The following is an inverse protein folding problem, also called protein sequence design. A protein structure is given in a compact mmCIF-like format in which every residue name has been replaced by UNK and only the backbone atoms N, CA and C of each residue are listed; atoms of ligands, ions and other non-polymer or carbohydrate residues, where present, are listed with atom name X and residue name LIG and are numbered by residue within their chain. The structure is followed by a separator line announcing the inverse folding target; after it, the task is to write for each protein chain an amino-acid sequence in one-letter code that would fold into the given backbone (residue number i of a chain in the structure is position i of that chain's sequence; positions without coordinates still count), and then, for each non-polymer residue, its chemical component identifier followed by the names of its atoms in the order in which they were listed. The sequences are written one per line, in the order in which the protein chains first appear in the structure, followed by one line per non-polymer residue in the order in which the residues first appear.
data_IF_946370752537
#
_entry.id   IF_946370752537
#
_cell.length_a   1.000
_cell.length_b   1.000
_cell.length_c   1.000
_cell.angle_alpha   90.00
_cell.angle_beta   90.00
_cell.angle_gamma   90.00
#
_symmetry.space_group_name_H-M   'P 1'
#
loop_
_entity.id
_entity.type
_entity.pdbx_description
1 polymer ?
#
# COMPACT_ATOMS: atom_id res chain seq x y z
N UNK A 1 19.39 -9.97 3.68
CA UNK A 1 18.42 -9.11 3.09
C UNK A 1 17.86 -8.28 3.90
N UNK A 2 18.46 -7.11 3.57
CA UNK A 2 17.56 -5.69 4.22
C UNK A 2 16.10 -5.70 3.72
N UNK A 3 15.33 -5.84 4.65
CA UNK A 3 13.72 -5.15 4.26
C UNK A 3 13.66 -4.03 5.14
N UNK A 4 12.72 -3.20 5.12
CA UNK A 4 11.82 -2.03 5.57
C UNK A 4 11.83 -2.78 7.80
N UNK A 5 11.76 -3.99 7.89
CA UNK A 5 11.48 -4.36 8.93
C UNK A 5 12.42 -5.12 9.57
N UNK A 6 13.95 -5.04 8.88
CA UNK A 6 14.89 -5.33 9.51
C UNK A 6 15.42 -4.37 10.68
N UNK A 7 16.70 -5.01 11.87
CA UNK A 7 17.03 -3.64 12.59
C UNK A 7 18.21 -3.06 11.80
N UNK A 8 18.34 -1.53 11.61
CA UNK A 8 19.22 -1.37 11.49
C UNK A 8 20.79 -1.59 11.81
N UNK A 9 21.30 -1.58 10.70
CA UNK A 9 22.60 -2.19 10.52
C UNK A 9 23.27 -3.58 10.46
N UNK A 10 21.72 -4.71 10.48
CA UNK A 10 21.69 -6.38 10.53
C UNK A 10 22.08 -6.52 9.60
N UNK A 11 21.86 -5.93 8.57
CA UNK A 11 21.75 -6.39 6.62
C UNK A 11 22.36 -5.62 5.94
N UNK A 12 22.99 -6.03 4.62
CA UNK A 12 23.84 -5.00 3.88
C UNK A 12 22.90 -4.57 3.15
N UNK A 13 23.59 -2.82 2.79
CA UNK A 13 21.93 -2.17 2.15
C UNK A 13 21.70 -2.45 1.11
N UNK A 14 20.16 -2.53 0.83
CA UNK A 14 19.80 -2.88 -0.66
C UNK A 14 20.30 -2.14 -1.32
N UNK A 15 20.73 -2.45 -2.86
CA UNK A 15 21.24 -1.93 -3.61
C UNK A 15 20.69 -1.26 -4.64
N UNK A 16 19.19 -1.39 -4.54
CA UNK A 16 18.82 -0.67 -5.43
C UNK A 16 17.94 0.81 -4.34
N UNK A 17 18.13 1.01 -3.26
CA UNK A 17 17.57 2.12 -2.40
C UNK A 17 18.07 3.66 -2.73
N UNK A 18 19.39 3.78 -3.46
CA UNK A 18 20.14 5.13 -3.60
C UNK A 18 19.58 5.25 -4.89
N UNK A 19 19.47 4.47 -5.68
CA UNK A 19 19.25 5.15 -7.64
C UNK A 19 18.18 5.34 -7.25
N UNK A 20 16.39 4.77 -6.55
CA UNK A 20 15.75 4.99 -6.21
C UNK A 20 15.28 5.79 -5.51
N UNK A 21 15.99 6.76 -4.77
CA UNK A 21 16.11 7.77 -3.87
C UNK A 21 16.47 8.22 -4.60
N UNK A 22 17.14 8.60 -5.42
CA UNK A 22 17.80 9.66 -6.62
C UNK A 22 16.64 9.84 -7.47
N UNK A 23 16.16 9.10 -8.25
CA UNK A 23 15.27 9.61 -9.03
C UNK A 23 14.07 9.96 -8.92
N UNK A 24 13.55 9.55 -7.10
CA UNK A 24 12.17 10.15 -6.83
C UNK A 24 12.37 11.52 -6.57
N UNK A 25 13.76 11.26 -5.79
CA UNK A 25 14.00 13.47 -5.85
C UNK A 25 14.26 14.19 -7.18
N UNK A 26 14.45 13.46 -8.10
CA UNK A 26 14.90 14.23 -9.32
C UNK A 26 13.08 14.25 -10.20
N UNK A 27 12.49 13.84 -10.07
CA UNK A 27 10.71 13.64 -9.95
C UNK A 27 10.30 14.81 -9.57
N UNK A 28 10.93 14.99 -8.26
CA UNK A 28 10.08 15.97 -7.44
C UNK A 28 10.41 17.45 -7.68
N UNK A 29 11.90 17.41 -7.71
CA UNK A 29 12.39 18.64 -8.31
C UNK A 29 12.48 19.04 -9.96
N UNK A 30 12.04 17.97 -10.99
CA UNK A 30 11.47 18.45 -12.21
C UNK A 30 10.67 19.96 -12.20
N UNK A 31 10.01 19.79 -11.16
CA UNK A 31 9.42 21.60 -11.40
C UNK A 31 10.62 22.86 -11.11
N UNK A 32 11.80 22.64 -10.52
CA UNK A 32 13.17 23.74 -10.63
C UNK A 32 13.99 23.20 -10.67
N UNK A 33 14.47 23.70 -12.01
CA UNK A 33 15.76 23.84 -12.53
C UNK A 33 17.31 23.45 -11.62
N UNK A 34 17.36 22.25 -11.85
CA UNK A 34 18.93 21.43 -11.68
C UNK A 34 19.52 20.08 -12.41
N UNK A 35 20.40 20.29 -12.71
CA UNK A 35 20.81 19.00 -13.44
C UNK A 35 20.93 17.44 -12.68
N UNK A 36 19.97 16.90 -12.83
CA UNK A 36 19.61 15.42 -12.16
C UNK A 36 19.68 14.43 -13.65
N UNK A 37 20.42 13.66 -13.62
CA UNK A 37 20.35 12.74 -14.47
C UNK A 37 18.91 12.12 -15.21
N UNK A 38 19.00 12.20 -16.58
CA UNK A 38 17.70 12.14 -16.90
C UNK A 38 16.85 10.79 -16.45
N UNK A 39 15.92 10.94 -15.93
CA UNK A 39 15.17 10.06 -15.38
C UNK A 39 14.82 8.61 -16.17
N UNK A 40 14.73 8.45 -17.38
CA UNK A 40 15.32 7.25 -18.33
C UNK A 40 16.21 6.79 -18.21
N UNK A 41 17.48 7.34 -18.12
CA UNK A 41 19.16 6.51 -17.86
C UNK A 41 18.77 6.31 -16.47
N UNK A 42 18.61 5.81 -15.12
CA UNK A 42 18.49 5.96 -14.10
C UNK A 42 17.39 4.97 -14.20
N UNK A 43 16.25 4.54 -14.98
CA UNK A 43 15.12 3.76 -14.59
C UNK A 43 16.02 2.42 -15.64
N UNK A 44 16.71 2.81 -16.69
CA UNK A 44 17.77 1.85 -17.55
C UNK A 44 18.81 1.01 -16.75
N UNK A 45 19.30 2.08 -15.94
CA UNK A 45 20.42 1.51 -15.22
C UNK A 45 19.32 0.46 -14.08
N UNK A 46 18.35 0.41 -13.54
CA UNK A 46 17.94 -0.12 -12.48
C UNK A 46 17.86 -1.82 -13.51
N UNK A 47 16.57 -2.14 -14.55
CA UNK A 47 16.38 -2.76 -14.93
C UNK A 47 17.92 -3.96 -15.68
N UNK A 48 19.18 -2.74 -15.98
CA UNK A 48 20.20 -3.40 -16.29
C UNK A 48 20.56 -4.48 -14.95
N UNK A 49 21.18 -3.52 -13.83
CA UNK A 49 21.18 -4.66 -12.40
C UNK A 49 20.08 -6.19 -12.45
N UNK A 50 18.81 -5.62 -12.60
CA UNK A 50 17.74 -6.36 -12.59
C UNK A 50 18.33 -8.10 -14.27
N UNK A 51 18.36 -7.49 -14.76
CA UNK A 51 18.84 -8.51 -15.97
C UNK A 51 20.12 -8.80 -16.04
N UNK A 52 21.00 -8.02 -15.46
CA UNK A 52 22.13 -8.76 -15.51
C UNK A 52 22.67 -9.45 -14.25
N UNK A 53 21.34 -9.48 -13.15
CA UNK A 53 21.81 -10.51 -11.99
C UNK A 53 21.96 -12.08 -12.16
N UNK A 54 22.61 -12.89 -11.82
CA UNK A 54 22.87 -14.41 -11.46
C UNK A 54 21.29 -14.58 -10.76
N UNK A 55 20.98 -13.98 -10.49
CA UNK A 55 19.47 -14.10 -9.69
C UNK A 55 18.81 -13.10 -10.00
N UNK A 56 17.85 -12.99 -10.79
CA UNK A 56 16.83 -11.61 -11.60
C UNK A 56 15.66 -11.99 -10.31
N UNK A 57 15.00 -12.95 -9.91
CA UNK A 57 14.38 -12.68 -9.33
C UNK A 57 14.31 -12.35 -7.55
N UNK A 58 15.36 -12.26 -7.36
CA UNK A 58 15.80 -11.78 -5.96
C UNK A 58 16.22 -10.72 -6.01
N UNK A 59 16.74 -10.24 -7.43
CA UNK A 59 16.90 -8.69 -8.03
C UNK A 59 15.80 -7.78 -7.93
N UNK A 60 14.51 -8.87 -8.27
CA UNK A 60 13.46 -8.31 -8.71
C UNK A 60 12.57 -8.02 -7.01
N UNK A 61 13.01 -8.85 -5.97
CA UNK A 61 12.25 -8.50 -4.90
C UNK A 61 12.86 -7.39 -4.41
N UNK A 62 14.26 -7.11 -4.04
CA UNK A 62 15.13 -5.80 -4.04
C UNK A 62 14.61 -4.87 -4.67
N UNK A 63 14.42 -4.71 -5.82
CA UNK A 63 13.81 -3.57 -6.24
C UNK A 63 12.85 -3.17 -5.55
N UNK A 64 11.82 -3.94 -5.50
CA UNK A 64 10.37 -3.36 -5.29
C UNK A 64 10.42 -3.26 -3.25
N UNK A 65 11.46 -4.18 -2.99
CA UNK A 65 11.73 -4.17 -1.33
C UNK A 65 11.92 -2.10 -1.62
N UNK A 66 13.04 -1.84 -2.24
CA UNK A 66 13.71 -0.38 -1.90
C UNK A 66 12.29 0.44 -2.34
N UNK A 67 11.48 -0.02 -3.41
CA UNK A 67 10.42 0.83 -3.64
C UNK A 67 9.58 1.14 -2.79
N UNK A 68 8.87 0.47 -1.98
CA UNK A 68 8.15 0.11 -0.97
C UNK A 68 8.64 0.85 0.30
N UNK A 69 9.49 0.72 0.39
CA UNK A 69 10.18 1.11 1.71
C UNK A 69 10.56 2.96 1.39
N UNK A 70 10.98 3.14 0.12
CA UNK A 70 10.67 4.82 0.15
C UNK A 70 9.03 5.22 -0.29
N UNK A 71 7.99 4.86 -0.37
CA UNK A 71 7.03 4.61 -0.35
C UNK A 71 6.56 5.06 1.25
N UNK A 72 6.80 4.22 1.89
CA UNK A 72 6.13 3.99 3.26
C UNK A 72 7.17 5.36 4.27
N UNK A 73 8.35 5.52 3.86
CA UNK A 73 9.00 6.22 4.69
C UNK A 73 8.84 7.40 4.17
N UNK A 74 7.92 7.86 3.17
CA UNK A 74 7.89 9.29 2.37
C UNK A 74 6.98 10.25 3.52
N UNK A 75 7.44 11.30 3.56
CA UNK A 75 6.96 12.57 3.83
C UNK A 75 5.69 12.95 3.18
N UNK A 76 5.84 13.05 2.22
CA UNK A 76 5.49 13.95 1.21
C UNK A 76 4.28 13.08 0.13
N UNK A 77 4.23 13.90 -1.00
CA UNK A 77 3.21 13.52 -1.90
C UNK A 77 3.57 12.11 -2.75
N UNK A 78 2.96 11.04 -2.93
CA UNK A 78 3.41 10.11 -3.77
C UNK A 78 3.18 9.86 -5.69
N UNK A 79 3.38 11.34 -5.62
CA UNK A 79 3.61 11.30 -7.28
C UNK A 79 4.87 11.26 -7.89
N UNK A 80 6.04 11.36 -7.63
CA UNK A 80 7.17 10.75 -7.81
C UNK A 80 7.21 8.84 -7.40
N UNK A 81 6.75 8.38 -6.96
CA UNK A 81 6.65 7.01 -6.99
C UNK A 81 5.64 6.45 -8.07
N UNK A 82 4.28 7.21 -8.26
CA UNK A 82 3.45 7.00 -9.48
C UNK A 82 4.07 7.50 -10.30
N UNK A 83 5.35 8.59 -10.87
CA UNK A 83 5.58 8.58 -12.21
C UNK A 83 6.80 7.88 -12.31
N UNK A 84 7.27 7.11 -11.34
CA UNK A 84 8.75 5.95 -11.28
C UNK A 84 8.05 4.42 -11.53
N UNK A 85 6.28 4.44 -11.16
CA UNK A 85 6.25 3.08 -11.78
C UNK A 85 5.80 3.41 -13.10
N UNK A 86 5.12 4.16 -13.63
CA UNK A 86 4.84 4.40 -15.31
C UNK A 86 6.66 4.34 -15.97
N UNK A 87 7.20 5.34 -15.50
CA UNK A 87 9.00 5.23 -16.38
C UNK A 87 9.28 3.70 -16.55
N UNK A 88 9.49 3.33 -15.42
CA UNK A 88 9.51 1.72 -15.64
C UNK A 88 8.19 0.87 -16.59
N UNK A 89 6.85 1.16 -16.12
CA UNK A 89 6.06 0.68 -17.42
C UNK A 89 6.30 0.96 -18.83
N UNK A 90 6.85 1.83 -19.42
CA UNK A 90 6.77 2.56 -20.78
C UNK A 90 8.52 1.61 -21.33
N UNK A 91 9.11 0.99 -20.18
CA UNK A 91 9.99 0.27 -20.49
C UNK A 91 9.47 -1.32 -21.91
N UNK A 92 10.67 -1.44 -22.39
CA UNK A 92 10.61 -2.79 -23.42
C UNK A 92 10.72 -3.68 -22.73
N UNK A 93 10.03 -5.30 -22.84
CA UNK A 93 10.32 -6.21 -22.43
C UNK A 93 12.23 -6.62 -22.93
N UNK A 94 12.65 -6.97 -21.57
CA UNK A 94 14.39 -7.19 -21.29
C UNK A 94 14.46 -8.87 -21.17
N UNK A 95 15.44 -9.87 -21.63
CA UNK A 95 15.33 -10.91 -21.73
C UNK A 95 17.17 -11.02 -20.71
N UNK A 96 16.55 -11.73 -19.28
CA UNK A 96 17.89 -12.00 -18.35
C UNK A 96 18.87 -12.65 -18.86
N UNK A 97 20.01 -12.72 -18.89
CA UNK A 97 21.03 -13.32 -19.65
C UNK A 97 22.24 -14.00 -18.86
N UNK A 98 21.90 -13.73 -17.63
CA UNK A 98 22.99 -14.48 -16.61
C UNK A 98 22.85 -15.33 -15.61
N UNK A 99 21.65 -15.96 -16.06
CA UNK A 99 20.99 -17.12 -15.14
C UNK A 99 21.27 -18.54 -15.86
N UNK A 100 22.41 -19.34 -14.60
CA UNK A 100 22.68 -20.87 -15.25
C UNK A 100 21.52 -21.80 -15.32
N UNK A 101 21.65 -22.46 -16.32
CA UNK A 101 20.66 -23.30 -16.57
C UNK A 101 20.61 -24.85 -15.35
N UNK A 102 19.56 -25.07 -15.24
CA UNK A 102 19.05 -25.95 -13.90
C UNK A 102 19.43 -25.37 -12.78
N UNK A 103 19.16 -24.05 -12.57
CA UNK A 103 20.08 -23.66 -11.33
C UNK A 103 18.19 -23.53 -10.25
N UNK A 104 18.55 -23.08 -9.40
CA UNK A 104 17.20 -22.25 -8.49
C UNK A 104 16.70 -21.35 -9.07
N UNK A 105 17.64 -20.20 -9.34
CA UNK A 105 17.30 -18.95 -9.78
C UNK A 105 16.58 -19.15 -10.88
N UNK A 106 16.81 -19.88 -11.76
CA UNK A 106 15.97 -20.11 -13.37
C UNK A 106 14.88 -20.89 -12.76
N UNK A 107 14.31 -21.55 -11.66
CA UNK A 107 13.43 -22.07 -11.37
C UNK A 107 12.36 -20.83 -11.26
N UNK A 108 12.66 -19.96 -10.15
CA UNK A 108 12.43 -18.72 -9.52
C UNK A 108 11.34 -17.77 -10.73
N UNK A 109 12.43 -17.63 -11.83
CA UNK A 109 12.82 -17.04 -12.61
C UNK A 109 11.47 -17.12 -13.68
N UNK A 110 11.36 -18.42 -13.78
CA UNK A 110 10.13 -18.80 -14.68
C UNK A 110 8.23 -18.19 -14.05
N UNK A 111 8.79 -17.86 -13.63
CA UNK A 111 7.00 -17.06 -12.81
C UNK A 111 7.26 -16.21 -12.97
N UNK A 112 8.05 -14.97 -13.54
CA UNK A 112 8.28 -13.73 -13.88
C UNK A 112 7.98 -13.66 -15.11
N UNK A 113 8.80 -14.32 -15.81
CA UNK A 113 9.06 -14.53 -17.69
C UNK A 113 7.61 -14.81 -18.21
N UNK A 114 7.43 -13.94 -19.63
CA UNK A 114 6.42 -14.72 -20.35
C UNK A 114 7.00 -16.02 -21.27
N UNK A 115 5.88 -16.84 -22.29
CA UNK A 115 6.80 -17.45 -23.30
C UNK A 115 7.33 -17.61 -24.24
N UNK A 116 7.98 -15.92 -24.37
CA UNK A 116 8.90 -14.86 -25.12
C UNK A 116 10.42 -15.10 -24.11
N UNK A 117 10.23 -15.16 -22.62
CA UNK A 117 11.48 -15.89 -22.09
C UNK A 117 12.02 -14.31 -21.54
N UNK A 118 11.15 -13.04 -21.86
CA UNK A 118 11.45 -11.93 -21.19
C UNK A 118 10.40 -11.05 -19.81
N UNK A 119 11.02 -10.81 -19.17
CA UNK A 119 10.49 -9.50 -18.58
C UNK A 119 9.75 -8.87 -19.09
N UNK A 120 8.59 -8.70 -18.66
CA UNK A 120 7.42 -7.42 -19.52
C UNK A 120 6.84 -6.40 -18.57
N UNK A 121 8.25 -5.51 -18.18
CA UNK A 121 8.06 -4.07 -17.40
C UNK A 121 6.70 -3.50 -17.75
N UNK A 122 6.03 -3.46 -18.78
CA UNK A 122 4.33 -2.40 -18.62
C UNK A 122 3.56 -3.64 -17.42
N UNK A 123 3.93 -4.74 -17.18
CA UNK A 123 2.97 -5.37 -16.13
C UNK A 123 4.18 -5.33 -14.81
N UNK A 124 5.10 -5.24 -14.51
CA UNK A 124 5.82 -4.66 -13.10
C UNK A 124 5.83 -5.98 -12.99
N UNK A 125 6.94 -6.96 -13.49
CA UNK A 125 7.03 -8.53 -12.62
C UNK A 125 7.41 -8.48 -10.97
N UNK A 126 6.60 -9.31 -10.74
CA UNK A 126 6.84 -9.17 -9.00
C UNK A 126 6.29 -7.89 -8.25
N UNK A 127 5.82 -7.24 -8.89
CA UNK A 127 5.31 -5.64 -8.01
C UNK A 127 3.85 -6.38 -7.04
N UNK A 128 3.25 -7.05 -7.94
CA UNK A 128 1.78 -6.57 -7.15
C UNK A 128 1.86 -7.84 -5.92
N UNK A 129 2.65 -8.97 -6.39
CA UNK A 129 2.68 -9.89 -4.93
C UNK A 129 3.58 -9.40 -3.96
N UNK A 130 4.75 -8.97 -4.42
CA UNK A 130 5.79 -7.56 -2.74
C UNK A 130 4.39 -6.34 -2.28
N UNK A 131 3.51 -6.01 -3.13
CA UNK A 131 2.35 -4.87 -2.26
C UNK A 131 1.83 -5.77 -1.53
N UNK A 132 1.09 -6.58 -1.73
CA UNK A 132 0.00 -7.52 -0.93
C UNK A 132 1.05 -7.62 0.69
N UNK A 133 2.31 -8.57 0.49
CA UNK A 133 3.21 -8.72 1.52
C UNK A 133 3.72 -7.27 2.06
N UNK A 134 3.76 -6.35 1.83
CA UNK A 134 4.21 -5.32 2.60
C UNK A 134 2.78 -4.44 3.17
N UNK A 135 1.58 -5.16 2.08
CA UNK A 135 0.95 -4.09 2.82
C UNK A 135 0.07 -5.10 4.13
N UNK A 136 0.04 -6.21 3.93
CA UNK A 136 -0.20 -7.54 4.95
C UNK A 136 0.72 -7.30 6.01
N UNK A 137 1.87 -7.21 6.26
CA UNK A 137 2.84 -7.26 6.83
C UNK A 137 2.33 -5.82 8.08
N UNK A 138 2.82 -4.48 7.46
CA UNK A 138 1.94 -2.84 7.83
C UNK A 138 0.96 -3.79 8.78
N UNK A 139 0.04 -3.83 8.26
CA UNK A 139 -1.34 -4.11 8.58
C UNK A 139 -1.47 -4.65 9.65
N UNK A 140 -0.21 -6.26 10.04
CA UNK A 140 -0.42 -7.03 11.19
C UNK A 140 0.62 -6.28 12.33
N UNK A 141 1.38 -5.00 11.78
CA UNK A 141 2.38 -4.46 12.53
C UNK A 141 1.70 -2.70 12.96
N UNK A 142 0.64 -2.52 12.51
CA UNK A 142 0.00 -1.24 12.36
C UNK A 142 -0.11 -0.82 14.24
N UNK A 143 -0.68 -1.79 14.97
CA UNK A 143 -0.58 -1.34 16.31
C UNK A 143 0.95 -1.77 17.30
N UNK A 144 1.65 -1.88 16.34
CA UNK A 144 3.18 -2.15 17.57
C UNK A 144 3.81 -0.83 17.96
N UNK A 145 3.95 -0.63 19.52
CA UNK A 145 4.38 0.35 19.70
C UNK A 145 5.63 0.91 19.56
N UNK A 146 6.56 0.26 19.06
CA UNK A 146 7.58 0.10 18.63
C UNK A 146 8.74 -0.33 19.95
N UNK A 147 8.56 -0.86 20.64
CA UNK A 147 9.26 -1.11 21.87
C UNK A 147 9.86 -2.69 21.19
N UNK A 148 11.11 -2.59 20.92
CA UNK A 148 11.35 -4.14 21.02
C UNK A 148 11.94 -4.45 22.57
N UNK A 149 11.02 -5.55 23.38
CA UNK A 149 11.68 -6.40 24.59
C UNK A 149 13.03 -6.72 24.20
N UNK A 150 13.60 -6.03 25.09
CA UNK A 150 15.10 -6.50 25.66
C UNK A 150 15.49 -7.54 25.46
N UNK A 151 15.69 -8.62 24.86
CA UNK A 151 16.22 -9.53 25.40
C UNK A 151 17.19 -9.66 26.71
N UNK A 152 17.53 -10.36 27.40
CA UNK A 152 18.13 -10.43 28.52
C UNK A 152 19.62 -10.54 28.30
N UNK A 153 20.41 -9.20 28.13
CA UNK A 153 21.69 -9.29 28.28
C UNK A 153 22.11 -8.09 27.56
N UNK A 154 21.72 -6.88 26.54
CA UNK A 154 22.43 -5.98 26.24
C UNK A 154 22.03 -5.10 27.14
N UNK A 155 22.99 -4.03 27.58
CA UNK A 155 22.65 -2.76 28.01
C UNK A 155 23.45 -1.86 27.11
N UNK A 156 22.63 -1.94 25.77
CA UNK A 156 22.59 -0.30 25.20
C UNK A 156 21.41 0.30 24.69
N UNK A 157 21.70 1.22 26.01
CA UNK A 157 20.48 2.41 25.52
C UNK A 157 20.36 2.77 24.10
N UNK A 158 19.74 2.68 23.30
CA UNK A 158 19.34 2.36 22.30
C UNK A 158 17.99 3.58 22.02
N UNK A 159 17.71 4.74 22.62
CA UNK A 159 16.85 5.71 22.09
C UNK A 159 17.07 6.13 20.86
N UNK A 160 16.18 5.36 20.35
CA UNK A 160 15.32 6.06 18.79
C UNK A 160 13.71 5.44 18.34
N UNK A 161 12.62 6.37 18.56
CA UNK A 161 11.40 6.29 18.15
C UNK A 161 11.37 6.39 16.72
N UNK A 162 12.52 5.60 15.75
CA UNK A 162 12.55 6.19 14.62
C UNK A 162 11.19 5.77 13.83
N UNK A 163 10.50 4.71 14.27
CA UNK A 163 9.34 4.03 13.53
C UNK A 163 8.11 3.81 13.88
N UNK A 164 7.19 4.65 13.59
CA UNK A 164 5.62 4.15 14.10
C UNK A 164 5.49 3.73 12.98
N UNK A 165 5.15 2.18 12.98
CA UNK A 165 3.99 1.36 12.02
C UNK A 165 2.76 2.07 11.65
N UNK A 166 2.07 2.31 12.53
CA UNK A 166 0.87 3.31 11.85
C UNK A 166 0.71 4.24 10.94
N UNK A 167 2.23 5.10 10.58
CA UNK A 167 2.27 5.85 10.13
C UNK A 167 2.53 5.28 8.58
N UNK A 168 3.32 4.21 8.82
CA UNK A 168 3.90 3.18 7.48
C UNK A 168 2.31 2.55 6.77
N UNK A 169 1.57 2.23 7.62
CA UNK A 169 0.49 1.75 7.19
C UNK A 169 -0.46 2.65 6.61
N UNK A 170 -1.01 3.95 6.98
CA UNK A 170 -1.15 5.19 6.62
C UNK A 170 -0.74 5.27 5.37
N UNK A 171 0.57 5.80 5.21
CA UNK A 171 1.79 5.77 4.18
C UNK A 171 1.10 4.82 2.99
N UNK A 172 1.24 3.80 3.22
CA UNK A 172 0.85 2.71 2.18
C UNK A 172 -0.43 2.40 1.31
N UNK A 173 -1.60 2.74 2.72
CA UNK A 173 -2.74 3.29 2.10
C UNK A 173 -2.83 4.30 1.34
N UNK A 174 -2.14 5.56 1.43
CA UNK A 174 -2.54 7.05 0.58
C UNK A 174 -1.94 6.30 -0.58
N UNK A 175 -0.84 5.76 -0.32
CA UNK A 175 -0.01 5.27 -1.92
C UNK A 175 -0.73 4.41 -2.63
N UNK A 176 -1.29 3.48 -2.34
CA UNK A 176 -2.49 2.07 -3.23
C UNK A 176 -4.13 3.03 -3.58
N UNK A 177 -4.33 4.38 -2.53
CA UNK A 177 -5.23 4.92 -3.35
C UNK A 177 -4.64 5.99 -3.95
N UNK A 178 -3.83 6.33 -3.97
CA UNK A 178 -3.44 7.41 -5.42
C UNK A 178 -3.11 6.06 -6.60
N UNK A 179 -2.30 5.41 -6.25
CA UNK A 179 -2.05 4.10 -6.99
C UNK A 179 -3.79 3.55 -8.22
N UNK A 180 -4.47 3.35 -7.40
CA UNK A 180 -5.91 2.95 -7.77
C UNK A 180 -6.80 4.37 -8.25
N UNK A 181 -6.06 5.22 -8.10
CA UNK A 181 -7.32 6.64 -8.93
C UNK A 181 -6.13 6.82 -9.88
N UNK A 182 -4.99 6.54 -10.38
CA UNK A 182 -4.06 6.85 -11.69
C UNK A 182 -4.64 5.80 -12.13
N UNK A 183 -4.60 4.63 -11.68
CA UNK A 183 -5.03 3.83 -13.16
C UNK A 183 -6.80 3.19 -13.36
N UNK A 184 -7.64 4.36 -12.76
CA UNK A 184 -9.03 4.42 -12.76
C UNK A 184 -9.37 3.18 -12.55
N UNK A 185 -9.06 2.65 -11.18
CA UNK A 185 -9.08 1.21 -11.13
C UNK A 185 -8.79 -0.51 -11.37
N UNK A 186 -7.99 -0.41 -13.16
CA UNK A 186 -7.25 -1.41 -13.77
C UNK A 186 -5.75 -1.56 -13.09
N UNK A 187 -5.41 -2.42 -13.89
CA UNK A 187 -3.89 -3.25 -13.65
C UNK A 187 -3.52 -3.99 -12.25
N UNK A 188 -2.77 -3.86 -11.80
CA UNK A 188 -2.40 -4.76 -10.48
C UNK A 188 -2.90 -4.41 -9.50
N UNK A 189 -3.77 -3.12 -9.33
CA UNK A 189 -4.09 -2.20 -8.08
C UNK A 189 -5.42 -2.47 -7.74
N UNK A 190 -5.88 -3.45 -6.94
CA UNK A 190 -6.80 -4.06 -6.68
C UNK A 190 -7.58 -3.91 -5.50
N UNK A 191 -8.94 -2.76 -5.23
CA UNK A 191 -9.65 -1.92 -4.36
C UNK A 191 -9.95 -3.02 -3.24
N UNK A 192 -9.55 -4.79 -3.35
CA UNK A 192 -10.03 -5.62 -1.97
C UNK A 192 -9.70 -4.92 -0.63
N UNK A 193 -8.77 -4.36 -0.44
CA UNK A 193 -8.18 -3.41 1.06
C UNK A 193 -9.45 -2.46 1.59
N UNK A 194 -9.78 -1.81 -0.04
CA UNK A 194 -11.25 -0.90 1.02
C UNK A 194 -12.19 -1.40 1.42
N UNK A 195 -12.62 -2.98 0.91
CA UNK A 195 -13.08 -3.45 1.66
C UNK A 195 -13.16 -4.21 3.30
N UNK A 196 -11.93 -4.89 3.06
CA UNK A 196 -11.71 -4.78 4.45
C UNK A 196 -11.46 -3.97 5.24
N UNK A 197 -11.15 -3.13 5.24
CA UNK A 197 -10.95 -1.53 5.68
C UNK A 197 -12.37 -1.09 5.83
N UNK A 198 -13.05 -1.27 5.46
CA UNK A 198 -14.42 -0.38 5.25
C UNK A 198 -15.38 -1.75 6.22
N UNK A 199 -15.79 -3.25 5.81
CA UNK A 199 -16.01 -4.40 6.62
C UNK A 199 -15.59 -4.09 8.27
N UNK A 200 -14.24 -3.86 8.52
CA UNK A 200 -13.96 -4.13 9.83
C UNK A 200 -14.19 -2.69 10.90
N UNK A 201 -14.53 -1.59 10.41
CA UNK A 201 -14.92 -0.15 10.89
C UNK A 201 -16.43 -0.27 10.60
N UNK A 202 -16.78 0.03 9.73
CA UNK A 202 -18.21 0.50 8.89
C UNK A 202 -19.50 -0.08 9.03
N UNK A 203 -18.82 -1.78 9.05
CA UNK A 203 -20.26 -3.20 9.14
C UNK A 203 -20.36 -3.58 10.43
N UNK A 204 -19.20 -3.07 10.81
CA UNK A 204 -19.61 -3.74 12.24
C UNK A 204 -19.60 -2.65 13.87
N UNK A 205 -20.17 -3.45 14.80
CA UNK A 205 -20.92 -2.41 16.14
C UNK A 205 -19.93 -1.78 16.84
N UNK A 206 -19.23 -2.00 16.69
CA UNK A 206 -17.60 -1.46 17.70
C UNK A 206 -16.08 -2.32 17.38
N UNK A 207 -15.53 -1.77 17.85
CA UNK A 207 -14.15 -1.78 17.87
C UNK A 207 -13.81 -3.34 18.34
N UNK A 208 -12.90 -4.70 18.21
CA UNK A 208 -12.78 -5.63 18.23
C UNK A 208 -12.26 -5.65 19.96
N UNK A 209 -12.57 -6.36 20.72
CA UNK A 209 -12.04 -6.26 21.91
C UNK A 209 -10.76 -7.45 21.98
N UNK A 210 -9.81 -6.64 21.71
CA UNK A 210 -8.81 -7.45 21.63
C UNK A 210 -7.94 -7.28 23.48
N UNK A 211 -7.86 -8.28 24.29
CA UNK A 211 -7.10 -7.95 25.70
C UNK A 211 -5.76 -7.23 25.32
N UNK A 212 -5.19 -5.82 26.44
CA UNK A 212 -3.92 -5.24 25.97
C UNK A 212 -2.98 -6.27 26.04
N UNK A 213 -2.23 -5.95 24.78
CA UNK A 213 -1.08 -7.19 24.69
C UNK A 213 0.14 -6.11 24.42
N UNK A 214 1.26 -6.11 25.54
CA UNK A 214 2.52 -5.70 25.67
C UNK A 214 3.01 -5.08 24.26
N UNK A 215 3.49 -4.34 24.31
CA UNK A 215 4.18 -3.71 23.22
C UNK A 215 3.30 -3.07 22.01
N UNK A 216 1.89 -2.91 21.98
CA UNK A 216 1.04 -2.37 21.50
C UNK A 216 0.18 -1.57 21.27
N UNK A 217 -0.43 -0.94 20.78
CA UNK A 217 -1.32 0.49 21.12
C UNK A 217 -2.57 -0.17 21.70
N UNK A 218 -3.46 1.25 22.48
CA UNK A 218 -4.36 0.86 23.25
C UNK A 218 -5.60 0.68 21.72
N UNK A 219 -6.78 -0.38 22.58
CA UNK A 219 -7.82 -0.49 21.81
C UNK A 219 -8.38 0.55 20.68
N UNK A 220 -8.44 1.99 21.77
CA UNK A 220 -8.98 3.22 21.27
C UNK A 220 -7.85 3.46 20.23
N UNK A 221 -6.97 3.48 20.66
CA UNK A 221 -5.88 3.57 19.28
C UNK A 221 -5.73 2.91 18.05
N UNK A 222 -6.03 1.48 18.48
CA UNK A 222 -6.17 1.02 16.92
C UNK A 222 -7.53 1.26 16.25
N UNK A 223 -8.22 1.56 16.92
CA UNK A 223 -9.96 2.05 16.54
C UNK A 223 -9.87 3.47 15.65
N UNK A 224 -9.33 4.29 15.98
CA UNK A 224 -8.79 5.32 15.96
C UNK A 224 -8.14 5.38 14.37
N UNK A 225 -7.19 4.67 14.22
CA UNK A 225 -6.10 4.25 13.28
C UNK A 225 -6.92 3.44 12.37
N UNK A 226 -7.66 2.62 12.49
CA UNK A 226 -8.62 1.61 11.53
C UNK A 226 -9.81 2.59 10.93
N UNK A 227 -10.41 3.09 11.92
CA UNK A 227 -11.61 4.59 10.92
C UNK A 227 -10.31 5.35 10.81
N UNK A 228 -9.47 6.41 10.65
CA UNK A 228 -9.03 7.06 9.62
C UNK A 228 -8.58 5.89 8.38
N UNK A 229 -8.00 4.71 8.75
CA UNK A 229 -7.41 4.36 7.03
C UNK A 229 -8.85 3.96 6.39
N UNK A 230 -10.42 3.36 6.90
CA UNK A 230 -11.43 3.18 6.29
C UNK A 230 -11.80 4.69 5.43
N UNK A 231 -11.84 5.50 6.22
CA UNK A 231 -12.27 6.82 6.22
C UNK A 231 -11.71 7.51 5.16
N UNK A 232 -10.08 7.39 4.64
CA UNK A 232 -9.38 8.06 4.21
C UNK A 232 -9.44 6.85 2.46
N UNK A 233 -9.75 5.75 2.76
CA UNK A 233 -9.96 4.72 1.69
C UNK A 233 -11.13 5.34 1.04
N UNK A 234 -12.54 5.78 1.96
CA UNK A 234 -13.63 6.05 1.52
C UNK A 234 -13.42 7.34 0.74
N UNK A 235 -13.05 8.18 1.46
CA UNK A 235 -13.26 9.43 0.73
C UNK A 235 -12.21 9.89 -0.65
N UNK A 236 -11.18 8.86 -0.48
CA UNK A 236 -10.39 9.16 -1.94
C UNK A 236 -10.35 8.10 -2.98
N UNK A 237 -11.06 6.52 -3.08
CA UNK A 237 -11.61 6.14 -3.56
C UNK A 237 -13.10 5.65 -3.95
N UNK A 238 -13.83 6.19 -3.43
CA UNK A 238 -15.18 5.79 -3.71
C UNK A 238 -15.53 6.66 -4.91
N UNK A 239 -15.23 7.39 -5.64
CA UNK A 239 -15.51 8.05 -6.95
C UNK A 239 -15.01 6.97 -7.87
N UNK A 240 -14.31 6.12 -7.53
CA UNK A 240 -13.39 5.26 -8.48
C UNK A 240 -14.34 4.14 -8.38
N UNK A 241 -14.32 3.82 -7.20
CA UNK A 241 -15.31 2.27 -6.67
C UNK A 241 -16.59 2.30 -7.98
N UNK A 242 -17.34 3.50 -7.45
CA UNK A 242 -18.60 4.10 -7.73
C UNK A 242 -18.64 4.20 -9.33
N UNK A 243 -17.79 4.56 -9.94
CA UNK A 243 -17.52 4.51 -11.62
C UNK A 243 -16.84 3.20 -11.86
N UNK A 244 -16.25 2.13 -10.94
CA UNK A 244 -16.07 1.12 -11.68
C UNK A 244 -17.10 0.36 -12.79
N UNK A 245 -16.51 -0.98 -13.60
CA UNK A 245 -17.80 -1.75 -14.11
C UNK A 245 -18.18 -2.57 -12.91
N UNK A 246 -18.84 -3.04 -12.91
CA UNK A 246 -19.73 -3.77 -11.67
C UNK A 246 -19.46 -5.41 -11.60
N UNK A 247 -19.18 -5.81 -12.71
CA UNK A 247 -19.10 -7.11 -13.74
C UNK A 247 -17.42 -7.68 -13.26
N UNK A 248 -16.83 -6.44 -13.64
CA UNK A 248 -14.87 -6.42 -13.34
C UNK A 248 -14.61 -6.49 -11.88
N UNK A 249 -15.69 -5.21 -11.22
CA UNK A 249 -15.32 -4.99 -9.77
C UNK A 249 -15.55 -6.99 -9.11
N UNK A 250 -16.72 -7.09 -9.62
CA UNK A 250 -17.28 -8.63 -8.30
C UNK A 250 -16.13 -9.65 -8.95
N UNK A 251 -15.91 -10.03 -10.45
CA UNK A 251 -14.71 -10.88 -10.95
C UNK A 251 -13.70 -11.12 -10.13
N UNK A 252 -13.28 -9.99 -9.95
CA UNK A 252 -11.98 -9.74 -8.98
C UNK A 252 -11.99 -9.39 -7.45
N UNK A 253 -13.03 -9.05 -7.08
CA UNK A 253 -13.24 -8.93 -5.35
C UNK A 253 -14.49 -9.69 -4.74
N UNK A 254 -15.14 -10.34 -5.37
CA UNK A 254 -16.45 -11.49 -5.20
C UNK A 254 -16.30 -11.79 -3.65
N UNK A 255 -15.03 -12.49 -3.38
CA UNK A 255 -14.90 -12.95 -1.84
C UNK A 255 -15.22 -11.61 -0.52
N UNK A 256 -14.81 -10.35 -1.02
CA UNK A 256 -14.87 -9.34 -0.31
C UNK A 256 -16.09 -8.98 -0.23
N UNK A 257 -16.15 -8.66 -1.51
CA UNK A 257 -17.99 -7.72 -1.54
C UNK A 257 -18.91 -8.82 -1.14
N UNK A 258 -19.31 -10.39 -0.94
CA UNK A 258 -20.28 -11.37 -0.39
C UNK A 258 -19.94 -11.19 0.63
N UNK A 259 -19.11 -10.89 1.20
CA UNK A 259 -18.26 -11.19 2.60
C UNK A 259 -19.42 -10.40 3.88
N UNK A 260 -19.99 -11.36 4.60
CA UNK A 260 -21.23 -11.22 5.23
C UNK A 260 -20.41 -10.67 6.73
N UNK A 261 -20.98 -9.32 7.17
CA UNK A 261 -20.61 -8.68 8.48
C UNK A 261 -21.92 -8.47 9.09
N UNK A 262 -22.06 -8.09 10.52
CA UNK A 262 -23.10 -7.87 11.23
C UNK A 262 -23.50 -7.14 11.06
N UNK A 263 -23.48 -5.69 10.14
CA UNK A 263 -24.27 -5.00 9.39
C UNK A 263 -24.43 -4.56 8.25
N UNK A 264 -23.79 -5.85 7.70
CA UNK A 264 -24.15 -6.35 6.34
C UNK A 264 -23.97 -7.73 5.98
N UNK A 265 -25.26 -8.34 6.12
CA UNK A 265 -25.34 -10.17 6.56
C UNK A 265 -26.01 -10.24 4.99
N UNK A 266 -25.77 -9.18 3.69
CA UNK A 266 -26.28 -9.31 2.17
C UNK A 266 -25.33 -9.82 1.76
N UNK A 267 -25.04 -10.75 0.70
CA UNK A 267 -24.33 -11.21 -0.44
C UNK A 267 -24.36 -10.49 -1.77
N UNK A 268 -25.01 -9.23 -1.75
CA UNK A 268 -25.34 -8.27 -2.91
C UNK A 268 -24.22 -7.27 -3.38
N UNK A 269 -23.13 -6.95 -2.82
CA UNK A 269 -21.92 -6.51 -3.27
C UNK A 269 -22.18 -5.10 -2.59
N UNK A 270 -21.58 -3.90 -3.45
CA UNK A 270 -21.67 -2.24 -3.74
C UNK A 270 -23.25 -2.07 -4.01
N UNK A 271 -24.29 -2.07 -3.11
CA UNK A 271 -25.36 -1.57 -3.44
C UNK A 271 -25.37 -0.24 -2.80
N UNK A 272 -26.38 0.31 -3.63
CA UNK A 272 -27.08 1.71 -3.32
C UNK A 272 -27.07 1.79 -1.49
N UNK A 273 -27.94 0.83 -0.87
CA UNK A 273 -28.21 0.61 0.50
C UNK A 273 -27.09 0.50 1.47
N UNK A 274 -26.00 -0.39 0.78
CA UNK A 274 -24.69 -0.30 1.15
C UNK A 274 -24.11 0.87 1.50
N UNK A 275 -23.65 1.43 0.76
CA UNK A 275 -23.36 2.90 0.76
C UNK A 275 -23.57 3.96 1.20
N UNK A 276 -25.58 3.66 1.82
CA UNK A 276 -26.15 4.60 2.40
C UNK A 276 -25.59 3.59 4.07
N UNK A 277 -25.53 2.96 4.38
CA UNK A 277 -24.74 2.36 5.83
C UNK A 277 -23.58 2.96 5.90
N UNK A 278 -22.42 2.84 5.11
CA UNK A 278 -21.60 3.36 5.26
C UNK A 278 -21.14 5.01 5.35
N UNK A 279 -22.29 5.87 4.87
CA UNK A 279 -22.39 7.03 4.97
C UNK A 279 -22.86 7.48 6.20
N UNK A 280 -23.68 6.74 6.80
CA UNK A 280 -24.78 6.81 8.36
C UNK A 280 -23.56 6.60 9.30
N UNK A 281 -22.56 6.01 8.97
CA UNK A 281 -21.73 5.45 9.90
C UNK A 281 -20.51 6.13 10.15
N UNK A 282 -20.18 6.81 9.12
CA UNK A 282 -18.67 7.41 8.64
C UNK A 282 -19.52 8.95 9.47
N UNK A 283 -20.55 9.31 8.96
CA UNK A 283 -21.41 10.27 10.03
C UNK A 283 -21.12 10.25 11.17
N UNK A 284 -21.86 9.25 12.02
CA UNK A 284 -21.59 8.62 13.49
C UNK A 284 -20.45 9.36 13.66
N UNK A 285 -19.52 8.95 13.19
CA UNK A 285 -17.95 8.68 13.55
C UNK A 285 -17.75 10.32 13.82
N UNK A 286 -17.88 10.90 12.82
CA UNK A 286 -17.13 12.35 12.31
C UNK A 286 -18.01 13.14 13.64
N UNK A 287 -18.51 12.46 14.44
CA UNK A 287 -19.04 12.98 16.09
C UNK A 287 -18.65 12.72 17.22
N UNK A 288 -17.88 11.71 16.78
CA UNK A 288 -17.54 10.88 18.16
C UNK A 288 -16.34 11.25 18.91
N UNK A 289 -16.51 11.70 20.28
CA UNK A 289 -16.15 12.23 21.19
C UNK A 289 -14.68 11.41 21.34
N UNK A 290 -14.85 10.04 21.52
CA UNK A 290 -13.03 9.52 21.29
C UNK A 290 -12.15 9.49 20.41
N UNK A 291 -12.66 10.03 19.33
CA UNK A 291 -11.71 10.13 18.37
C UNK A 291 -10.97 11.47 18.37
N UNK A 292 -9.74 11.19 18.03
CA UNK A 292 -9.18 12.63 17.49
C UNK A 292 -9.65 13.40 16.36
N UNK A 293 -9.08 14.73 16.46
CA UNK A 293 -10.02 15.92 15.46
C UNK A 293 -9.79 15.52 14.05
N UNK A 294 -8.51 14.76 13.67
CA UNK A 294 -8.35 14.85 12.44
C UNK A 294 -8.85 13.39 12.22
N UNK A 295 -8.63 12.84 12.71
CA UNK A 295 -9.70 10.86 12.49
C UNK A 295 -11.21 11.53 12.15
N UNK A 296 -11.93 12.42 13.09
CA UNK A 296 -13.36 13.31 12.65
C UNK A 296 -13.38 14.04 11.57
N UNK A 297 -12.56 14.46 11.18
CA UNK A 297 -12.80 15.69 9.99
C UNK A 297 -12.64 14.60 8.94
N UNK A 298 -11.72 13.40 8.72
CA UNK A 298 -11.58 12.47 7.44
C UNK A 298 -12.88 11.69 7.50
N UNK A 299 -13.17 11.39 8.33
CA UNK A 299 -14.38 10.60 8.47
C UNK A 299 -15.49 11.55 7.95
N UNK A 300 -16.12 12.80 8.49
CA UNK A 300 -16.86 13.55 8.29
C UNK A 300 -16.60 14.01 6.26
N UNK A 301 -15.50 14.07 6.10
CA UNK A 301 -15.26 14.34 4.78
C UNK A 301 -15.81 13.07 3.87
N UNK A 302 -15.30 12.06 4.19
CA UNK A 302 -15.73 10.63 3.70
C UNK A 302 -17.20 10.75 3.33
N UNK A 303 -17.72 10.95 4.68
CA UNK A 303 -19.66 10.73 4.80
C UNK A 303 -19.57 12.02 3.36
N UNK A 304 -19.54 13.23 3.43
CA UNK A 304 -19.97 13.78 1.97
C UNK A 304 -19.72 13.44 0.84
N UNK A 305 -18.83 12.77 0.72
CA UNK A 305 -18.27 12.30 -0.37
C UNK A 305 -19.33 11.29 -1.03
N UNK A 306 -19.73 10.20 0.06
CA UNK A 306 -20.29 8.99 -0.42
C UNK A 306 -22.47 10.40 -0.75
N UNK A 307 -22.32 11.02 0.34
CA UNK A 307 -23.65 11.87 0.17
C UNK A 307 -23.60 12.49 -1.28
N UNK A 308 -22.55 12.74 -1.78
CA UNK A 308 -22.86 13.31 -3.06
C UNK A 308 -22.88 12.19 -4.09
N UNK A 309 -22.21 11.14 -4.29
CA UNK A 309 -22.53 9.95 -4.49
C UNK A 309 -23.90 9.88 -5.04
N UNK A 310 -24.48 9.24 -3.54
CA UNK A 310 -25.97 9.40 -4.08
C UNK A 310 -27.00 9.81 -3.78
N UNK A 311 -26.38 11.41 -4.30
CA UNK A 311 -27.41 12.38 -4.62
C UNK A 311 -28.32 12.72 -2.98
N UNK A 312 -27.74 12.99 -2.08
CA UNK A 312 -28.50 12.82 -0.84
C UNK A 312 -28.32 14.80 -0.50
N UNK A 313 -29.13 15.47 -0.50
CA UNK A 313 -28.83 16.76 -0.36
C UNK A 313 -28.42 17.19 0.84
N UNK A 314 -27.39 18.12 1.42
CA UNK A 314 -27.27 18.51 2.79
C UNK A 314 -27.77 19.39 3.38
N UNK A 315 -29.30 18.75 4.01
CA UNK A 315 -29.70 19.86 4.58
C UNK A 315 -29.59 20.72 5.49
#
# INVERSE_FOLDING_TARGET
MTTLLDVPGSNPPNPFSTPIQAILTSFSLSSASAPAPAPDETIEHLINIVTTSPDPATALWELWDAFFTAVVTSSASHVPHLAFLDAMRAQSPTQPNNVAPGSEAEGYLHSYIQADGKLHWPMLPRFRAQWCDVHGILEAWRDWDGVRTAGEGNNSTSSSPICNPAKYYLRICDFSIALLNATNGKGAVRPVWVFYACHNVLERKGPLSDGPRAHRMSPEQVWALDVRVAATWVRNGSRILWAMDQDELWRNNSAALEYKTELWPKEDGLTRERWQLWEERLRALSTDADLDEETRAVAGQAAEVIAELLGLSLT
#
